data_IF_379222074566
#
_entry.id   IF_379222074566
#
_cell.length_a   1.000
_cell.length_b   1.000
_cell.length_c   1.000
_cell.angle_alpha   90.00
_cell.angle_beta   90.00
_cell.angle_gamma   90.00
#
_symmetry.space_group_name_H-M   'P 1'
#
loop_
_entity.id
_entity.type
_entity.pdbx_description
1 polymer ?
#
# COMPACT_ATOMS: atom_id res chain seq x y z
N UNK A 1 -0.54 -13.82 -17.98
CA UNK A 1 0.24 -12.79 -18.82
C UNK A 1 0.31 -11.40 -17.96
N UNK A 2 -0.47 -10.23 -18.11
CA UNK A 2 -0.65 -8.95 -18.59
C UNK A 2 -0.87 -8.61 -16.82
N UNK A 3 -1.38 -9.43 -15.93
CA UNK A 3 -1.14 -9.30 -14.44
C UNK A 3 0.28 -9.00 -14.10
N UNK A 4 0.65 -10.13 -14.27
CA UNK A 4 2.59 -10.33 -14.21
C UNK A 4 3.15 -9.33 -14.70
N UNK A 5 3.16 -9.14 -15.91
CA UNK A 5 3.60 -7.52 -16.23
C UNK A 5 3.32 -6.43 -15.57
N UNK A 6 1.98 -6.40 -14.87
CA UNK A 6 1.56 -4.72 -14.54
C UNK A 6 2.31 -4.75 -13.06
N UNK A 7 2.43 -6.06 -12.06
CA UNK A 7 2.99 -6.05 -11.03
C UNK A 7 4.53 -5.93 -11.27
N UNK A 8 5.21 -6.62 -11.84
CA UNK A 8 6.33 -5.76 -12.62
C UNK A 8 6.84 -4.72 -13.01
N UNK A 9 5.90 -4.15 -13.90
CA UNK A 9 6.06 -2.62 -13.88
C UNK A 9 5.89 -1.79 -12.63
N UNK A 10 5.15 -1.96 -11.65
CA UNK A 10 4.65 -1.39 -10.25
C UNK A 10 5.84 -1.42 -9.72
N UNK A 11 6.57 -3.39 -9.66
CA UNK A 11 7.86 -3.13 -8.91
C UNK A 11 9.29 -2.19 -9.13
N UNK A 12 9.30 -2.29 -10.31
CA UNK A 12 9.95 -1.38 -10.91
C UNK A 12 9.72 0.19 -10.99
N UNK A 13 8.71 0.84 -10.92
CA UNK A 13 8.35 2.10 -10.53
C UNK A 13 8.96 2.29 -9.07
N UNK A 14 8.52 1.17 -8.21
CA UNK A 14 8.77 1.45 -6.49
C UNK A 14 10.25 1.68 -6.45
N UNK A 15 11.17 0.60 -7.24
CA UNK A 15 12.63 1.05 -7.14
C UNK A 15 13.21 2.29 -7.86
N UNK A 16 12.56 2.78 -8.84
CA UNK A 16 12.81 3.81 -9.29
C UNK A 16 12.38 5.18 -8.38
N UNK A 17 11.81 5.12 -7.29
CA UNK A 17 11.55 6.03 -6.21
C UNK A 17 9.98 6.48 -6.83
N UNK A 18 9.66 6.24 -7.84
CA UNK A 18 8.03 6.92 -8.62
C UNK A 18 6.74 6.12 -7.64
N UNK A 19 6.05 6.40 -6.77
CA UNK A 19 5.33 5.56 -5.92
C UNK A 19 4.06 5.50 -6.78
N UNK A 20 3.72 6.70 -6.95
CA UNK A 20 2.44 7.37 -7.76
C UNK A 20 2.28 6.61 -8.86
N UNK A 21 3.31 6.71 -10.02
CA UNK A 21 3.08 5.55 -10.94
C UNK A 21 2.85 3.80 -10.48
N UNK A 22 3.52 3.74 -9.50
CA UNK A 22 3.92 2.68 -8.93
C UNK A 22 1.90 2.16 -8.16
N UNK A 23 1.62 3.11 -7.77
CA UNK A 23 0.02 2.89 -7.31
C UNK A 23 -0.85 2.71 -8.50
N UNK A 24 -0.79 3.44 -9.43
CA UNK A 24 -1.73 3.11 -10.44
C UNK A 24 -1.49 1.63 -11.50
N UNK A 25 -0.03 1.92 -11.73
CA UNK A 25 -0.48 0.22 -12.07
C UNK A 25 -0.62 -1.28 -10.97
N UNK A 26 -0.13 -1.29 -9.48
CA UNK A 26 -1.15 -1.85 -9.11
C UNK A 26 -2.42 -1.75 -8.73
N UNK A 27 -3.47 -0.60 -8.98
CA UNK A 27 -4.59 -0.63 -9.15
C UNK A 27 -5.28 -1.28 -10.65
N UNK A 28 -4.29 -1.14 -11.69
CA UNK A 28 -4.70 -1.65 -12.60
C UNK A 28 -4.50 -3.49 -12.51
N UNK A 29 -3.77 -3.90 -11.44
CA UNK A 29 -3.59 -5.00 -11.47
C UNK A 29 -4.82 -5.39 -10.69
N UNK A 30 -5.49 -4.87 -9.30
CA UNK A 30 -6.51 -4.95 -8.67
C UNK A 30 -7.71 -5.52 -9.51
N UNK A 31 -7.97 -4.37 -10.89
CA UNK A 31 -8.90 -4.52 -11.70
C UNK A 31 -9.22 -6.16 -11.88
N UNK A 32 -7.75 -6.24 -12.53
CA UNK A 32 -7.62 -7.93 -13.19
C UNK A 32 -7.98 -8.86 -12.18
N UNK A 33 -7.51 -8.50 -11.29
CA UNK A 33 -7.38 -9.53 -10.05
C UNK A 33 -7.35 -9.15 -8.48
N UNK A 34 -8.86 -8.89 -8.02
CA UNK A 34 -8.88 -8.18 -6.56
C UNK A 34 -8.93 -9.02 -5.49
N UNK A 35 -8.74 -10.02 -6.08
CA UNK A 35 -8.25 -10.99 -4.84
C UNK A 35 -6.54 -11.17 -4.63
N UNK A 36 -5.41 -10.80 -4.80
CA UNK A 36 -4.35 -10.85 -4.68
C UNK A 36 -4.14 -9.61 -3.47
N UNK A 37 -3.64 -10.02 -2.42
CA UNK A 37 -3.40 -9.45 -1.19
C UNK A 37 -1.85 -9.52 -1.35
N UNK A 38 -0.72 -10.04 -2.15
CA UNK A 38 0.55 -9.58 -2.47
C UNK A 38 0.17 -7.65 -3.55
N UNK A 39 -0.79 -7.60 -3.89
CA UNK A 39 -1.13 -6.05 -5.01
C UNK A 39 -1.28 -5.20 -3.98
N UNK A 40 -2.11 -5.26 -2.87
CA UNK A 40 -2.91 -4.35 -1.92
C UNK A 40 -1.55 -4.29 -1.36
N UNK A 41 -0.94 -5.39 -0.70
CA UNK A 41 0.53 -5.13 0.41
C UNK A 41 1.23 -4.30 -0.62
N UNK A 42 1.29 -4.26 -1.45
CA UNK A 42 2.84 -3.28 -2.37
C UNK A 42 2.07 -2.22 -2.71
N UNK A 43 0.70 -2.16 -3.18
CA UNK A 43 0.07 -0.53 -3.07
C UNK A 43 0.14 -0.08 -1.74
N UNK A 44 0.12 -0.25 -0.81
CA UNK A 44 -0.25 0.18 1.00
C UNK A 44 1.50 0.83 1.01
N UNK A 45 2.72 0.29 0.55
CA UNK A 45 3.95 0.41 0.90
C UNK A 45 4.32 2.07 -0.08
N UNK A 46 4.00 1.57 -1.11
CA UNK A 46 4.02 2.57 -1.72
C UNK A 46 2.86 4.05 -1.36
N UNK A 47 1.91 3.90 -0.87
CA UNK A 47 0.82 5.24 0.18
C UNK A 47 2.01 5.28 1.14
N UNK A 48 2.70 4.52 2.24
CA UNK A 48 3.37 4.57 3.12
C UNK A 48 4.52 5.82 2.74
N UNK A 49 5.47 5.52 1.47
CA UNK A 49 6.04 6.06 0.63
C UNK A 49 5.59 7.44 0.26
N UNK A 50 4.61 7.46 0.08
CA UNK A 50 4.09 9.08 -0.14
C UNK A 50 3.18 9.57 0.52
N UNK A 51 3.59 9.62 2.13
CA UNK A 51 2.67 10.10 3.35
C UNK A 51 1.42 9.63 3.42
N UNK A 52 0.35 8.76 2.57
CA UNK A 52 -0.81 8.67 2.12
C UNK A 52 -1.08 7.15 3.25
N UNK A 53 -1.24 7.80 4.50
CA UNK A 53 -1.15 6.67 5.67
C UNK A 53 -2.53 5.92 5.55
N UNK A 54 -3.46 7.02 5.30
CA UNK A 54 -5.13 6.35 5.38
C UNK A 54 -4.90 5.52 4.52
N UNK A 55 -4.96 5.80 3.25
CA UNK A 55 -4.93 4.68 1.60
C UNK A 55 -4.25 3.87 2.36
N UNK A 56 -3.37 3.75 2.68
CA UNK A 56 -1.86 2.54 3.00
C UNK A 56 -3.07 1.73 4.03
N UNK A 57 -3.91 2.20 4.94
CA UNK A 57 -4.31 1.41 6.02
C UNK A 57 -5.35 0.77 5.74
N UNK A 58 -6.26 1.47 4.97
CA UNK A 58 -7.51 0.79 4.22
C UNK A 58 -7.24 -0.48 3.49
N UNK A 59 -5.89 -0.13 2.33
CA UNK A 59 -5.59 -1.42 1.54
C UNK A 59 -4.78 -2.54 2.75
N UNK A 60 -4.14 -2.36 3.58
CA UNK A 60 -3.66 -3.14 4.62
C UNK A 60 -5.17 -3.95 5.18
N UNK A 61 -6.11 -3.09 6.03
CA UNK A 61 -7.17 -3.45 6.26
C UNK A 61 -7.66 -4.96 5.59
N UNK A 62 -7.64 -4.14 4.27
CA UNK A 62 -8.96 -5.53 3.16
C UNK A 62 -7.88 -6.16 3.21
N UNK A 63 -6.72 -6.69 3.02
CA UNK A 63 -5.93 -7.47 3.23
C UNK A 63 -5.78 -8.50 4.40
N UNK A 64 -6.30 -8.14 5.50
CA UNK A 64 -6.53 -8.86 6.92
C UNK A 64 -7.67 -9.25 6.53
N UNK A 65 -8.90 -8.67 6.38
CA UNK A 65 -10.08 -9.00 6.15
C UNK A 65 -10.15 -10.49 5.10
N UNK A 66 -8.96 -10.48 4.08
CA UNK A 66 -8.52 -11.91 3.14
C UNK A 66 -7.73 -12.86 3.67
N UNK A 67 -6.61 -12.60 4.24
CA UNK A 67 -5.74 -13.15 4.78
C UNK A 67 -5.30 -12.53 6.37
N UNK A 68 -5.85 -12.79 7.10
CA UNK A 68 -5.98 -12.43 8.82
C UNK A 68 -4.10 -12.43 9.08
N UNK A 69 -3.41 -14.05 8.70
CA UNK A 69 -2.46 -13.80 9.18
C UNK A 69 -1.33 -13.15 8.38
N UNK A 70 -1.48 -12.32 7.22
CA UNK A 70 -0.49 -11.56 6.95
C UNK A 70 0.57 -11.06 7.59
N UNK A 71 1.60 -11.40 7.84
CA UNK A 71 2.61 -10.31 8.76
C UNK A 71 2.70 -8.69 8.10
N UNK A 72 3.06 -9.32 6.63
CA UNK A 72 3.53 -7.67 5.53
C UNK A 72 2.27 -6.98 5.71
N UNK A 73 1.12 -7.17 5.95
CA UNK A 73 -0.33 -6.39 6.41
C UNK A 73 -0.10 -5.49 7.38
N UNK A 74 0.05 -6.33 8.57
CA UNK A 74 0.37 -5.89 9.62
C UNK A 74 1.28 -4.87 9.88
N UNK A 75 2.20 -5.34 9.64
CA UNK A 75 3.57 -4.38 9.79
C UNK A 75 3.20 -2.89 8.53
N UNK A 76 2.54 -3.72 7.46
CA UNK A 76 2.71 -1.65 6.84
C UNK A 76 1.23 -0.57 7.43
N UNK A 77 0.59 -1.46 8.10
CA UNK A 77 -0.86 -0.90 8.71
C UNK A 77 -0.03 -0.31 10.25
N UNK A 78 0.67 -1.20 11.26
CA UNK A 78 1.05 -0.46 11.91
C UNK A 78 2.11 0.98 11.87
N UNK A 79 2.89 0.95 10.66
CA UNK A 79 3.49 1.95 10.04
C UNK A 79 2.57 2.98 10.04
N UNK A 80 1.60 2.38 8.90
CA UNK A 80 0.52 3.71 8.35
C UNK A 80 -0.10 4.31 9.96
N UNK A 81 -0.28 3.76 10.98
CA UNK A 81 -0.57 4.15 12.07
C UNK A 81 0.09 5.04 12.54
N UNK A 82 1.65 4.61 12.87
CA UNK A 82 2.46 5.54 13.61
C UNK A 82 2.45 6.75 12.69
N UNK A 83 2.33 7.06 11.41
CA UNK A 83 2.16 8.11 10.56
C UNK A 83 1.42 9.29 10.66
N UNK A 84 0.21 8.45 10.78
CA UNK A 84 -1.37 9.26 11.28
C UNK A 84 -1.06 9.85 12.70
N UNK A 85 -0.47 9.14 13.42
CA UNK A 85 -0.10 9.58 14.95
C UNK A 85 0.39 11.06 14.96
N UNK A 86 1.87 10.77 14.76
CA UNK A 86 2.70 11.95 14.20
C UNK A 86 2.10 12.91 13.46
N UNK A 87 1.26 12.98 12.67
CA UNK A 87 0.69 13.99 11.86
C UNK A 87 -0.57 14.91 12.40
N UNK A 88 -1.34 13.99 13.21
CA UNK A 88 -2.03 14.41 14.70
C UNK A 88 -1.68 15.15 15.76
N UNK A 89 -0.12 14.75 16.04
CA UNK A 89 0.33 15.00 17.49
C UNK A 89 1.25 16.58 17.08
N UNK A 90 1.78 16.56 15.75
CA UNK A 90 2.40 18.48 15.06
C UNK A 90 1.16 19.17 15.14
N UNK A 91 -0.16 19.02 14.84
CA UNK A 91 -1.06 19.74 14.34
C UNK A 91 -2.00 20.14 15.75
N UNK A 92 -1.30 19.44 16.58
CA UNK A 92 -2.07 19.77 18.29
C UNK A 92 -0.83 20.84 19.03
N UNK A 93 -0.30 21.53 18.98
CA UNK A 93 1.35 22.39 19.30
C UNK A 93 1.23 23.52 18.54
N UNK A 94 -0.19 24.34 18.78
CA UNK A 94 -0.41 25.96 18.98
C UNK A 94 -1.50 26.47 19.75
#
# INVERSE_FOLDING_TARGET
>A
EKFKTLKNEGNDFVKKGKYEEAVNKYSECLKLNPKECTVYTNRALCYLKLFKYEEAKQDCDHVLQMEDSNIKAFYRRALAHKGLQVRNTEHGRY
#
